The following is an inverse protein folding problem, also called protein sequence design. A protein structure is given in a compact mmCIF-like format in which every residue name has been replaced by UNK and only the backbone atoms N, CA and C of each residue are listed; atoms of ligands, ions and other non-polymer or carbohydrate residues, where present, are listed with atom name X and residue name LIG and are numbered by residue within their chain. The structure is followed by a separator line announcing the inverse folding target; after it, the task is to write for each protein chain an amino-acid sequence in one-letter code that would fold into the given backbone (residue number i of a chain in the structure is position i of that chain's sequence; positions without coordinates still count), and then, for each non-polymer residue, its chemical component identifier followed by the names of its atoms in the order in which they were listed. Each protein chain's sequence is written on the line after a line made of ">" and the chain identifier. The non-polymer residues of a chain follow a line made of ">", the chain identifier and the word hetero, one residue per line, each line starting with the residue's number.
data_IF_520380781023
#
_entry.id   IF_520380781023
#
_cell.length_a   1.000
_cell.length_b   1.000
_cell.length_c   1.000
_cell.angle_alpha   90.00
_cell.angle_beta   90.00
_cell.angle_gamma   90.00
#
_symmetry.space_group_name_H-M   'P 1'
#
loop_
_entity.id
_entity.type
_entity.pdbx_description
1 polymer ?
#
# COMPACT_ATOMS: atom_id res chain seq x y z
N UNK A 1 8.84 14.05 -13.70
CA UNK A 1 8.53 13.22 -14.99
C UNK A 1 7.28 12.55 -14.60
N UNK A 2 6.18 12.73 -15.03
CA UNK A 2 4.87 12.41 -14.81
C UNK A 2 4.74 10.60 -15.05
N UNK A 3 4.11 9.66 -13.96
CA UNK A 3 4.00 8.10 -14.48
C UNK A 3 2.60 8.15 -14.37
N UNK A 4 2.42 7.43 -15.32
CA UNK A 4 1.03 6.66 -15.58
C UNK A 4 0.59 5.69 -14.62
N UNK A 5 -0.45 5.71 -14.17
CA UNK A 5 -0.46 4.86 -13.50
C UNK A 5 -2.16 3.95 -13.91
N UNK A 6 -2.66 4.34 -15.65
CA UNK A 6 -3.52 3.95 -16.04
C UNK A 6 -3.64 2.34 -16.45
N UNK A 7 -2.09 2.15 -16.94
CA UNK A 7 -1.78 0.53 -17.03
C UNK A 7 -2.35 -0.56 -15.15
N UNK A 8 -2.17 0.22 -14.11
CA UNK A 8 -2.73 -1.02 -12.95
C UNK A 8 -4.24 -0.46 -12.97
N UNK A 9 -4.88 0.18 -13.77
CA UNK A 9 -5.78 0.79 -13.75
C UNK A 9 -6.87 1.80 -12.75
N UNK A 10 -5.85 2.33 -12.53
CA UNK A 10 -6.20 3.67 -11.28
C UNK A 10 -5.76 5.10 -12.19
N UNK A 11 -7.23 5.44 -12.03
CA UNK A 11 -7.45 6.89 -12.69
C UNK A 11 -7.84 7.76 -11.78
N UNK A 12 -7.21 9.40 -12.07
CA UNK A 12 -7.88 10.51 -11.91
C UNK A 12 -7.22 10.57 -10.12
N UNK A 13 -6.34 10.82 -9.65
CA UNK A 13 -5.77 11.51 -8.45
C UNK A 13 -4.51 12.40 -8.99
N UNK A 14 -4.15 13.52 -7.70
CA UNK A 14 -2.62 13.93 -7.36
C UNK A 14 -1.74 12.74 -7.23
N UNK A 15 -1.05 12.90 -7.70
CA UNK A 15 0.06 12.12 -8.07
C UNK A 15 1.17 12.57 -7.08
N UNK A 16 2.12 12.30 -6.28
CA UNK A 16 3.24 12.89 -5.52
C UNK A 16 4.15 11.80 -5.72
N UNK A 17 4.96 11.97 -6.12
CA UNK A 17 5.80 10.79 -6.57
C UNK A 17 7.50 11.42 -5.79
N UNK A 18 8.10 10.40 -4.98
CA UNK A 18 9.13 10.94 -4.61
C UNK A 18 9.10 12.30 -3.81
N UNK A 19 8.43 12.53 -3.14
CA UNK A 19 8.72 13.63 -2.11
C UNK A 19 9.58 13.78 -1.12
N UNK A 20 10.14 14.72 -0.80
CA UNK A 20 11.13 14.92 -0.15
C UNK A 20 10.42 14.44 1.54
N UNK A 21 11.28 14.47 2.75
CA UNK A 21 10.86 14.02 3.59
C UNK A 21 10.28 15.17 4.58
N UNK A 22 10.39 16.10 4.16
CA UNK A 22 10.34 17.68 4.40
C UNK A 22 8.77 18.05 4.20
N UNK A 23 8.65 17.51 2.94
CA UNK A 23 7.19 17.36 2.15
C UNK A 23 6.24 17.04 2.41
N UNK A 24 6.67 15.68 3.26
CA UNK A 24 5.49 14.07 3.93
C UNK A 24 5.34 14.64 5.15
N UNK A 25 6.26 15.41 5.77
CA UNK A 25 5.85 15.73 6.95
C UNK A 25 4.93 17.38 7.14
N UNK A 26 4.70 17.96 6.26
CA UNK A 26 4.12 19.00 5.68
C UNK A 26 2.46 18.43 6.05
N UNK A 27 2.45 17.36 5.05
CA UNK A 27 1.48 16.39 4.43
C UNK A 27 0.41 15.52 5.43
N UNK A 28 2.02 15.00 6.71
CA UNK A 28 1.30 14.19 7.32
C UNK A 28 0.68 15.07 8.51
N UNK A 29 0.91 16.07 9.08
CA UNK A 29 0.14 16.96 9.75
C UNK A 29 -0.39 17.72 9.03
N UNK A 30 -0.39 17.76 7.66
CA UNK A 30 -2.34 18.33 7.40
C UNK A 30 -3.55 17.35 6.88
N UNK A 31 -3.02 16.27 6.48
CA UNK A 31 -4.35 15.31 6.12
C UNK A 31 -3.81 13.83 6.61
N UNK A 32 -3.04 13.66 7.91
CA UNK A 32 -3.32 12.27 8.41
C UNK A 32 -3.43 12.13 9.87
N UNK A 33 -3.29 13.24 10.58
CA UNK A 33 -3.25 13.64 11.69
C UNK A 33 -2.39 12.97 12.94
N UNK A 34 -1.46 13.40 12.38
CA UNK A 34 0.33 13.38 12.77
C UNK A 34 0.73 13.88 13.24
N UNK A 35 1.79 14.12 14.11
CA UNK A 35 2.38 15.08 15.29
C UNK A 35 4.03 14.94 15.17
N UNK A 36 4.14 16.69 15.19
CA UNK A 36 5.97 16.50 15.52
C UNK A 36 5.88 16.42 17.18
N UNK A 37 6.97 15.47 17.09
CA UNK A 37 7.99 15.52 19.15
C UNK A 37 8.87 16.36 18.90
N UNK A 38 8.80 16.59 20.12
CA UNK A 38 9.85 17.73 20.70
C UNK A 38 10.99 17.71 20.76
N UNK A 39 11.35 16.09 20.26
CA UNK A 39 12.71 15.66 19.20
C UNK A 39 12.72 15.78 17.65
N UNK A 40 11.67 16.62 17.02
CA UNK A 40 11.71 16.29 15.87
C UNK A 40 11.10 15.60 15.08
N UNK A 41 11.00 14.16 15.40
CA UNK A 41 10.81 12.57 14.38
C UNK A 41 9.05 12.89 14.79
N UNK A 42 8.54 12.66 13.55
CA UNK A 42 7.16 12.61 13.03
C UNK A 42 6.41 11.44 14.07
N UNK A 43 5.14 11.41 14.86
CA UNK A 43 3.95 10.59 15.64
C UNK A 43 3.21 10.57 14.55
N UNK A 44 2.52 9.18 14.57
CA UNK A 44 1.73 8.63 13.77
C UNK A 44 0.83 7.52 14.85
N UNK A 45 0.10 7.43 14.80
CA UNK A 45 -1.10 6.15 15.24
C UNK A 45 -1.60 4.80 14.43
N UNK A 46 -1.21 3.97 14.82
CA UNK A 46 -1.81 3.03 13.70
C UNK A 46 -3.09 2.09 14.30
N UNK A 47 -3.47 2.99 14.95
CA UNK A 47 -4.49 2.33 15.77
C UNK A 47 -4.56 0.99 16.40
N UNK A 48 -5.78 -0.26 15.65
CA UNK A 48 -6.26 -1.40 16.18
C UNK A 48 -5.04 -2.19 15.58
N UNK A 49 -4.27 -1.69 14.60
CA UNK A 49 -3.09 -2.77 14.23
C UNK A 49 -1.96 -2.10 14.50
N UNK A 50 -1.37 -2.40 15.47
CA UNK A 50 -0.04 -1.69 16.41
C UNK A 50 1.36 -2.81 15.94
N UNK A 51 0.62 -4.02 14.83
CA UNK A 51 2.12 -4.61 14.47
C UNK A 51 1.59 -6.05 13.52
N UNK A 52 2.14 -6.83 13.12
CA UNK A 52 2.06 -7.96 11.89
C UNK A 52 0.94 -8.52 12.39
N UNK A 53 -0.05 -9.04 11.49
CA UNK A 53 -1.01 -9.65 11.29
C UNK A 53 -0.83 -10.94 10.30
N UNK A 54 0.02 -12.11 10.89
CA UNK A 54 0.55 -13.03 10.11
C UNK A 54 -0.78 -13.87 9.48
N UNK A 55 -1.66 -13.81 9.99
CA UNK A 55 -2.75 -14.61 10.00
C UNK A 55 -3.40 -14.29 8.63
N UNK A 56 -3.03 -13.02 7.65
CA UNK A 56 -3.89 -12.47 6.65
C UNK A 56 -2.91 -12.18 5.41
N UNK A 57 -1.81 -12.39 5.66
CA UNK A 57 -0.89 -12.88 4.79
C UNK A 57 -1.44 -14.04 3.62
N UNK A 58 -1.53 -13.56 2.64
CA UNK A 58 -1.83 -14.40 1.27
C UNK A 58 -1.05 -14.76 0.14
N UNK A 59 -0.62 -15.61 -0.57
CA UNK A 59 -0.10 -15.24 -2.03
C UNK A 59 -1.06 -16.40 -2.99
N UNK A 60 -0.92 -15.75 -4.27
CA UNK A 60 -1.85 -16.34 -5.10
C UNK A 60 -1.47 -17.98 -5.55
N UNK A 61 -2.11 -18.88 -5.96
CA UNK A 61 -1.14 -20.14 -5.85
C UNK A 61 -1.57 -19.85 -7.54
N UNK A 62 -0.41 -19.77 -8.19
CA UNK A 62 -0.58 -19.56 -9.92
C UNK A 62 0.44 -20.93 -9.82
N UNK A 63 0.21 -21.46 -11.15
CA UNK A 63 1.18 -22.97 -11.76
C UNK A 63 2.32 -22.39 -11.96
N UNK A 64 2.81 -21.20 -12.30
CA UNK A 64 4.63 -20.86 -12.57
C UNK A 64 5.35 -20.89 -11.76
N UNK A 65 4.35 -21.02 -10.09
CA UNK A 65 5.35 -20.55 -8.81
C UNK A 65 5.05 -21.52 -7.86
N UNK A 66 3.81 -22.35 -8.06
CA UNK A 66 3.50 -23.11 -7.15
C UNK A 66 3.82 -24.22 -6.37
N UNK A 67 5.02 -24.76 -7.19
CA UNK A 67 5.83 -25.44 -6.75
C UNK A 67 7.52 -25.44 -6.24
N UNK A 68 7.43 -23.88 -6.43
CA UNK A 68 8.37 -23.49 -5.79
C UNK A 68 8.01 -22.30 -4.51
N UNK A 69 7.03 -22.75 -4.06
CA UNK A 69 6.65 -22.07 -2.92
C UNK A 69 6.55 -22.86 -1.53
N UNK A 70 7.18 -22.62 -0.52
CA UNK A 70 7.08 -23.36 0.76
C UNK A 70 5.70 -23.42 1.71
N UNK A 71 4.23 -23.95 0.95
CA UNK A 71 2.86 -24.02 1.63
C UNK A 71 2.88 -23.93 2.61
N UNK A 72 2.27 -22.93 3.87
CA UNK A 72 2.13 -23.80 5.10
C UNK A 72 1.34 -22.55 5.74
N UNK A 73 1.37 -22.61 7.02
CA UNK A 73 0.50 -21.46 7.65
C UNK A 73 1.32 -20.67 7.94
N UNK A 74 2.45 -19.85 7.08
CA UNK A 74 3.45 -18.57 6.74
C UNK A 74 3.02 -18.30 5.51
N UNK A 75 2.69 -19.55 4.82
CA UNK A 75 2.49 -18.99 3.27
C UNK A 75 1.13 -19.57 2.88
N UNK A 76 -0.09 -19.06 2.87
CA UNK A 76 -1.32 -19.55 3.17
C UNK A 76 -2.01 -18.82 1.08
N UNK A 77 -2.21 -20.37 0.79
CA UNK A 77 -3.02 -19.94 -0.28
C UNK A 77 -3.88 -19.06 -0.92
N UNK A 78 -3.99 -18.48 -1.85
CA UNK A 78 -5.32 -17.75 -2.56
C UNK A 78 -5.79 -17.94 -3.60
N UNK A 79 -6.57 -18.50 -3.94
CA UNK A 79 -7.14 -18.39 -5.30
C UNK A 79 -7.09 -17.32 -6.17
N UNK A 80 -7.16 -17.58 -7.62
CA UNK A 80 -6.43 -16.43 -8.42
C UNK A 80 -7.90 -15.34 -8.43
N UNK A 81 -8.86 -15.92 -8.53
CA UNK A 81 -10.56 -15.02 -8.88
C UNK A 81 -10.64 -14.32 -7.41
N UNK A 82 -10.11 -15.03 -6.40
CA UNK A 82 -10.16 -13.99 -4.92
C UNK A 82 -8.79 -12.64 -4.68
N UNK A 83 -7.84 -13.15 -5.19
CA UNK A 83 -7.37 -12.17 -5.72
C UNK A 83 -7.52 -10.93 -6.55
N UNK A 84 -8.03 -11.20 -7.91
CA UNK A 84 -9.01 -10.42 -8.91
C UNK A 84 -10.26 -9.52 -8.20
N UNK A 85 -11.01 -10.10 -7.33
CA UNK A 85 -11.94 -9.50 -6.55
C UNK A 85 -11.25 -8.35 -5.59
N UNK A 86 -9.98 -8.85 -4.95
CA UNK A 86 -9.68 -7.61 -3.76
C UNK A 86 -8.77 -6.67 -4.90
N UNK A 87 -7.85 -7.00 -5.91
CA UNK A 87 -7.22 -5.91 -6.88
C UNK A 87 -8.19 -5.20 -7.65
N UNK A 88 -9.53 -5.49 -8.04
CA UNK A 88 -10.48 -4.82 -8.08
C UNK A 88 -10.77 -3.72 -7.39
N UNK A 89 -11.42 -4.13 -6.50
CA UNK A 89 -11.54 -3.40 -5.03
C UNK A 89 -10.48 -2.36 -4.62
N UNK A 90 -9.33 -2.66 -4.64
CA UNK A 90 -8.08 -1.82 -3.86
C UNK A 90 -7.98 -0.53 -5.19
N UNK A 91 -8.05 -1.16 -6.67
CA UNK A 91 -7.97 -0.01 -7.82
C UNK A 91 -8.98 0.64 -7.52
N UNK A 92 -10.47 0.07 -7.27
CA UNK A 92 -11.00 1.05 -7.24
C UNK A 92 -11.24 1.98 -5.97
N UNK A 93 -10.58 1.91 -4.99
CA UNK A 93 -10.38 2.31 -3.81
C UNK A 93 -9.52 3.52 -4.47
N UNK A 94 -8.54 3.15 -4.48
CA UNK A 94 -7.03 3.96 -4.53
C UNK A 94 -7.54 5.39 -5.80
N UNK A 95 -8.45 4.82 -7.26
CA UNK A 95 -8.52 5.82 -7.98
C UNK A 95 -9.65 7.00 -7.48
N UNK A 96 -10.45 6.56 -6.21
CA UNK A 96 -11.21 7.34 -5.36
C UNK A 96 -10.41 8.41 -4.71
N UNK A 97 -9.35 7.94 -4.42
CA UNK A 97 -8.62 8.76 -3.49
C UNK A 97 -8.27 9.69 -4.31
N UNK A 98 -7.91 10.99 -3.71
CA UNK A 98 -7.84 12.84 -4.37
C UNK A 98 -6.21 12.83 -4.72
N UNK A 99 -5.53 11.89 -3.96
CA UNK A 99 -4.15 12.06 -3.61
C UNK A 99 -3.48 10.81 -3.42
N UNK A 100 -2.24 10.34 -3.79
CA UNK A 100 -1.65 9.43 -4.42
C UNK A 100 -0.30 9.66 -4.14
N UNK A 101 0.53 9.04 -3.48
CA UNK A 101 2.10 8.82 -2.86
C UNK A 101 2.68 7.75 -3.64
N UNK A 102 3.38 8.32 -4.30
CA UNK A 102 4.18 6.84 -4.92
C UNK A 102 5.94 7.38 -4.27
N UNK A 103 6.25 6.01 -3.54
CA UNK A 103 7.94 5.87 -3.68
C UNK A 103 8.73 4.98 -4.38
N UNK A 104 9.61 5.05 -5.15
CA UNK A 104 10.42 3.93 -5.83
C UNK A 104 11.89 3.83 -5.30
N UNK A 105 11.79 2.50 -4.72
CA UNK A 105 12.53 2.20 -3.86
C UNK A 105 13.53 1.30 -4.43
N UNK A 106 14.80 0.49 -3.86
CA UNK A 106 15.27 -0.62 -4.24
C UNK A 106 15.61 -2.04 -3.04
#
# INVERSE_FOLDING_TARGET
>A
MSIDLTQYGINNSTIHRNLSPAVLYEHALQFDGADITASGALASVSFEKTGRSPKDKRIVRNPESENEIWWGPVNIPLEADSFAINRKMAVEFLSGCNQLYIVDGY
#
